data_IF_689978117912
#
_entry.id   IF_689978117912
#
_cell.length_a   1.000
_cell.length_b   1.000
_cell.length_c   1.000
_cell.angle_alpha   90.00
_cell.angle_beta   90.00
_cell.angle_gamma   90.00
#
_symmetry.space_group_name_H-M   'P 1'
#
loop_
_entity.id
_entity.type
_entity.pdbx_description
1 polymer ?
#
# COMPACT_ATOMS: atom_id res chain seq x y z
N UNK A 1 22.01 -6.92 -30.14
CA UNK A 1 21.04 -7.41 -30.19
C UNK A 1 20.49 -8.70 -29.37
N UNK A 2 19.14 -8.56 -29.37
CA UNK A 2 19.07 -9.91 -28.58
C UNK A 2 18.09 -11.04 -29.52
N UNK A 3 17.83 -12.15 -29.32
CA UNK A 3 18.15 -13.41 -29.91
C UNK A 3 18.83 -14.64 -29.63
N UNK A 4 19.40 -15.49 -30.39
CA UNK A 4 19.72 -16.96 -30.24
C UNK A 4 21.46 -16.48 -29.46
N UNK A 5 21.65 -15.46 -29.31
CA UNK A 5 22.90 -15.25 -28.46
C UNK A 5 23.10 -14.99 -26.59
N UNK A 6 21.52 -15.31 -26.42
CA UNK A 6 21.01 -15.25 -25.13
C UNK A 6 21.14 -16.35 -24.22
N UNK A 7 20.78 -17.46 -25.31
CA UNK A 7 21.00 -19.21 -24.44
C UNK A 7 22.63 -19.29 -24.68
N UNK A 8 23.53 -18.57 -25.50
CA UNK A 8 25.09 -18.74 -25.69
C UNK A 8 25.71 -17.54 -23.84
N UNK A 9 25.27 -16.87 -23.57
CA UNK A 9 25.72 -15.80 -22.68
C UNK A 9 24.67 -16.04 -21.68
N UNK A 10 25.43 -16.72 -20.79
CA UNK A 10 24.95 -16.71 -19.09
C UNK A 10 25.08 -15.27 -18.21
N UNK A 11 24.30 -14.40 -19.04
CA UNK A 11 24.34 -13.10 -18.65
C UNK A 11 22.60 -12.49 -17.55
N UNK A 12 22.51 -13.86 -16.92
CA UNK A 12 21.14 -13.65 -15.87
C UNK A 12 21.26 -13.38 -14.60
N UNK A 13 20.54 -12.30 -14.30
CA UNK A 13 20.01 -11.31 -13.16
C UNK A 13 18.26 -11.82 -12.88
N UNK A 14 17.96 -12.42 -11.64
CA UNK A 14 16.64 -11.93 -11.32
C UNK A 14 16.22 -11.05 -10.22
N UNK A 15 15.38 -10.82 -10.54
CA UNK A 15 14.30 -10.08 -9.52
C UNK A 15 12.88 -10.58 -9.37
N UNK A 16 12.72 -9.85 -8.07
CA UNK A 16 11.01 -10.45 -7.14
C UNK A 16 10.37 -9.42 -8.05
N UNK A 17 9.30 -9.00 -8.61
CA UNK A 17 7.98 -7.33 -8.62
C UNK A 17 7.55 -7.16 -6.74
N UNK A 18 7.12 -6.27 -6.60
CA UNK A 18 7.44 -4.72 -7.55
C UNK A 18 8.74 -4.36 -7.38
N UNK A 19 8.97 -3.65 -8.68
CA UNK A 19 10.02 -2.86 -9.07
C UNK A 19 10.13 -1.88 -9.18
N UNK A 20 10.82 -0.68 -8.18
CA UNK A 20 11.45 0.47 -8.20
C UNK A 20 12.18 1.07 -9.32
N UNK A 21 12.37 2.16 -10.05
CA UNK A 21 14.04 2.60 -10.98
C UNK A 21 15.17 2.82 -10.62
N UNK A 22 15.31 2.64 -9.14
CA UNK A 22 16.82 2.15 -8.44
C UNK A 22 16.95 0.70 -8.51
N UNK A 23 15.71 0.03 -8.16
CA UNK A 23 16.02 -1.32 -8.00
C UNK A 23 16.51 -2.18 -9.35
N UNK A 24 15.47 -1.48 -10.56
CA UNK A 24 15.48 -1.48 -11.85
C UNK A 24 17.02 -1.24 -12.59
N UNK A 25 17.44 -0.50 -11.93
CA UNK A 25 18.73 -0.09 -12.56
C UNK A 25 20.27 -1.04 -11.77
N UNK A 26 19.87 -1.56 -10.24
CA UNK A 26 20.44 -2.55 -9.63
C UNK A 26 20.76 -3.49 -10.56
N UNK A 27 19.14 -4.44 -11.11
CA UNK A 27 19.46 -5.28 -11.94
C UNK A 27 19.98 -5.46 -13.02
N UNK A 28 19.94 -3.87 -14.01
CA UNK A 28 20.53 -3.66 -15.16
C UNK A 28 22.10 -3.74 -15.14
N UNK A 29 22.73 -2.66 -13.59
CA UNK A 29 23.96 -3.31 -13.09
C UNK A 29 24.71 -4.33 -13.01
N UNK A 30 23.74 -5.34 -12.83
CA UNK A 30 24.05 -6.82 -12.49
C UNK A 30 24.77 -7.61 -13.31
N UNK A 31 24.45 -7.01 -14.77
CA UNK A 31 24.21 -7.87 -16.25
C UNK A 31 25.40 -7.29 -16.93
N UNK A 32 26.43 -8.09 -17.48
CA UNK A 32 27.52 -7.97 -18.85
C UNK A 32 26.81 -6.89 -19.23
N UNK A 33 25.78 -6.62 -20.21
CA UNK A 33 25.00 -5.89 -21.18
C UNK A 33 25.37 -4.35 -20.51
N UNK A 34 25.12 -3.99 -19.08
CA UNK A 34 24.86 -2.61 -18.72
C UNK A 34 26.36 -2.26 -19.24
N UNK A 35 27.71 -3.24 -19.27
CA UNK A 35 29.07 -2.06 -20.29
C UNK A 35 28.51 -2.04 -21.71
N UNK A 36 27.56 -3.06 -22.30
CA UNK A 36 27.35 -2.52 -23.67
C UNK A 36 26.11 -1.14 -24.19
N UNK A 37 25.61 -1.00 -22.69
CA UNK A 37 24.37 0.09 -23.15
C UNK A 37 24.84 1.75 -22.99
N UNK A 38 26.59 1.45 -22.19
CA UNK A 38 27.21 2.59 -22.00
C UNK A 38 28.05 2.69 -23.54
N UNK A 39 28.25 4.24 -24.03
CA UNK A 39 28.58 4.63 -25.63
C UNK A 39 29.90 3.35 -25.89
N UNK A 40 30.23 2.96 -27.14
CA UNK A 40 31.52 1.92 -27.27
C UNK A 40 31.76 2.16 -28.53
N UNK A 41 33.12 2.73 -28.76
CA UNK A 41 33.39 3.05 -30.16
C UNK A 41 32.60 4.28 -30.56
N UNK A 42 31.77 3.89 -32.14
CA UNK A 42 30.86 4.71 -32.83
C UNK A 42 29.51 4.89 -32.36
N UNK A 43 29.31 4.02 -31.34
CA UNK A 43 28.11 3.85 -30.84
C UNK A 43 27.28 4.51 -29.63
N UNK A 44 26.61 5.55 -29.82
CA UNK A 44 26.00 6.26 -28.62
C UNK A 44 25.56 5.69 -27.16
N UNK A 45 25.75 5.80 -26.29
CA UNK A 45 25.22 5.31 -25.06
C UNK A 45 23.28 5.04 -25.18
N UNK A 46 22.93 4.11 -24.95
CA UNK A 46 21.56 3.55 -25.36
C UNK A 46 20.62 4.73 -23.69
N UNK A 47 19.57 5.04 -24.13
CA UNK A 47 18.86 5.54 -22.48
C UNK A 47 18.98 4.51 -21.71
N UNK A 48 19.74 4.49 -20.90
CA UNK A 48 19.59 3.53 -19.91
C UNK A 48 18.24 3.59 -18.59
N UNK A 49 17.75 5.01 -19.20
CA UNK A 49 16.24 4.86 -17.86
C UNK A 49 15.16 4.53 -18.46
N UNK A 50 15.49 4.35 -19.98
CA UNK A 50 13.97 4.08 -20.99
C UNK A 50 14.17 2.03 -20.81
N UNK A 51 15.18 1.89 -20.38
CA UNK A 51 15.60 0.48 -20.70
C UNK A 51 14.96 -0.03 -18.74
N UNK A 52 15.30 0.71 -17.98
CA UNK A 52 14.53 0.76 -16.47
C UNK A 52 13.71 0.77 -16.60
N UNK A 53 13.01 1.44 -16.99
CA UNK A 53 11.51 2.05 -16.99
C UNK A 53 11.09 1.29 -17.72
N UNK A 54 11.57 0.33 -18.54
CA UNK A 54 10.69 -1.23 -19.58
C UNK A 54 10.55 -2.22 -18.19
N UNK A 55 11.56 -2.49 -17.50
CA UNK A 55 11.58 -3.40 -16.41
C UNK A 55 10.36 -2.85 -15.29
N UNK A 56 10.43 -1.69 -14.82
CA UNK A 56 9.46 -1.15 -13.95
C UNK A 56 7.99 -1.25 -14.47
N UNK A 57 7.69 -1.29 -15.60
CA UNK A 57 6.34 -1.08 -16.26
C UNK A 57 5.65 -2.83 -16.30
N UNK A 58 6.99 -3.59 -16.66
CA UNK A 58 6.77 -5.78 -16.60
C UNK A 58 6.20 -5.60 -15.00
N UNK A 59 7.04 -5.42 -14.44
CA UNK A 59 6.95 -5.70 -12.56
C UNK A 59 5.46 -4.73 -12.72
N UNK A 60 4.94 -3.70 -13.00
CA UNK A 60 3.70 -3.37 -12.66
C UNK A 60 2.54 -3.98 -13.39
N UNK A 61 3.28 -4.52 -14.84
CA UNK A 61 2.02 -5.57 -15.48
C UNK A 61 1.32 -6.73 -15.21
N UNK A 62 2.94 -7.07 -14.44
CA UNK A 62 2.79 -8.60 -13.93
C UNK A 62 2.00 -8.70 -12.38
N UNK A 63 2.08 -7.38 -11.92
CA UNK A 63 1.33 -7.12 -10.22
C UNK A 63 -0.01 -6.64 -11.23
N UNK A 64 -0.79 -6.18 -11.91
CA UNK A 64 -2.31 -5.49 -11.88
C UNK A 64 -3.12 -6.72 -13.44
N UNK A 65 -2.62 -7.42 -13.72
CA UNK A 65 -2.50 -8.59 -14.58
C UNK A 65 -2.36 -10.40 -13.99
N UNK A 66 -3.27 -10.73 -12.92
CA UNK A 66 -2.86 -12.12 -12.37
C UNK A 66 -3.00 -13.41 -13.55
N UNK A 67 -3.18 -12.95 -14.80
CA UNK A 67 -3.88 -13.93 -15.33
C UNK A 67 -2.11 -14.21 -16.10
N UNK A 68 -1.64 -13.14 -16.29
CA UNK A 68 0.16 -13.19 -17.47
C UNK A 68 0.99 -14.72 -16.27
N UNK A 69 0.81 -15.28 -17.22
CA UNK A 69 2.01 -16.31 -16.40
C UNK A 69 3.35 -16.46 -16.85
N UNK A 70 3.76 -15.76 -18.08
CA UNK A 70 4.82 -15.31 -18.48
C UNK A 70 4.72 -14.81 -19.41
N UNK A 71 5.66 -13.57 -19.85
CA UNK A 71 6.23 -12.45 -20.67
C UNK A 71 7.46 -12.18 -20.88
N UNK A 72 7.59 -12.08 -22.26
CA UNK A 72 9.00 -12.21 -22.84
C UNK A 72 9.22 -11.21 -24.12
N UNK A 73 10.05 -10.54 -23.66
CA UNK A 73 10.35 -9.33 -24.87
C UNK A 73 11.84 -9.91 -25.46
N UNK A 74 11.91 -10.33 -26.54
CA UNK A 74 13.01 -10.75 -27.58
C UNK A 74 12.78 -10.85 -28.60
N UNK A 75 13.41 -9.51 -29.50
CA UNK A 75 14.49 -9.05 -29.12
C UNK A 75 13.93 -7.68 -28.87
N UNK A 76 14.27 -6.87 -27.44
CA UNK A 76 14.37 -5.85 -27.08
C UNK A 76 15.71 -4.73 -27.89
N UNK A 77 15.42 -4.01 -28.61
CA UNK A 77 16.36 -2.45 -28.81
C UNK A 77 16.29 -1.35 -27.65
N UNK A 78 17.77 -0.89 -27.72
CA UNK A 78 17.31 0.30 -27.00
C UNK A 78 18.56 0.84 -27.57
N UNK A 79 18.54 2.19 -27.88
CA UNK A 79 19.43 2.89 -28.57
C UNK A 79 19.28 4.49 -27.54
N UNK A 80 20.01 5.74 -28.09
CA UNK A 80 19.60 6.90 -27.28
C UNK A 80 18.46 7.74 -27.63
N UNK A 81 17.81 7.40 -28.26
CA UNK A 81 16.30 7.83 -28.73
C UNK A 81 15.27 6.87 -27.85
N UNK A 82 15.16 5.67 -26.99
CA UNK A 82 14.74 4.71 -26.20
C UNK A 82 14.85 3.30 -26.37
N UNK A 83 13.86 2.61 -26.17
CA UNK A 83 13.56 1.49 -26.70
C UNK A 83 12.27 1.08 -26.92
N UNK A 84 12.48 -0.11 -27.72
CA UNK A 84 11.60 -0.66 -28.55
C UNK A 84 11.92 -1.96 -28.90
N UNK A 85 10.27 -2.88 -28.40
CA UNK A 85 10.03 -4.36 -28.61
C UNK A 85 10.47 -4.71 -29.85
N UNK A 86 10.78 -5.58 -30.50
CA UNK A 86 10.60 -5.81 -31.90
C UNK A 86 10.14 -7.33 -31.98
N UNK A 87 10.16 -8.27 -31.04
CA UNK A 87 8.98 -8.99 -30.38
C UNK A 87 8.37 -9.47 -29.16
N UNK A 88 7.11 -9.69 -28.63
CA UNK A 88 6.47 -10.17 -27.34
C UNK A 88 5.90 -10.76 -27.24
N UNK A 89 6.23 -12.25 -26.22
CA UNK A 89 5.45 -12.93 -26.26
C UNK A 89 4.60 -13.31 -24.77
N UNK A 90 3.38 -12.91 -24.67
CA UNK A 90 2.94 -13.16 -23.38
C UNK A 90 1.55 -14.65 -23.41
N UNK A 91 2.39 -15.20 -21.97
CA UNK A 91 1.52 -16.48 -22.02
C UNK A 91 0.27 -16.09 -20.87
N UNK A 92 -0.95 -16.34 -20.74
CA UNK A 92 -2.28 -16.34 -20.24
C UNK A 92 -2.50 -17.33 -19.69
N UNK A 93 -3.17 -17.38 -18.51
CA UNK A 93 -3.80 -18.17 -17.62
C UNK A 93 -4.40 -17.69 -16.71
N UNK A 94 -5.93 -18.60 -16.50
CA UNK A 94 -6.89 -18.74 -15.40
C UNK A 94 -6.29 -18.26 -13.99
N UNK A 95 -6.51 -17.40 -13.36
CA UNK A 95 -6.00 -17.33 -11.87
C UNK A 95 -6.92 -18.53 -10.85
N UNK A 96 -5.55 -19.34 -10.40
CA UNK A 96 -5.73 -20.18 -9.14
C UNK A 96 -5.79 -19.42 -7.75
N UNK A 97 -6.71 -19.19 -7.08
CA UNK A 97 -6.52 -18.38 -5.92
C UNK A 97 -5.80 -19.49 -5.29
N UNK A 98 -4.49 -18.94 -4.91
CA UNK A 98 -3.23 -20.26 -3.50
C UNK A 98 -3.73 -19.56 -2.32
N UNK A 99 -4.71 -18.63 -1.78
CA UNK A 99 -5.05 -18.03 -0.46
C UNK A 99 -6.18 -17.22 -0.28
N UNK A 100 -6.82 -17.09 0.98
CA UNK A 100 -8.18 -16.14 1.00
C UNK A 100 -7.67 -14.83 0.69
N UNK A 101 -8.80 -13.80 0.66
CA UNK A 101 -8.17 -12.51 0.57
C UNK A 101 -8.29 -12.26 -0.81
N UNK A 102 -8.15 -10.69 -1.32
CA UNK A 102 -8.09 -9.99 -2.62
C UNK A 102 -7.04 -9.25 -2.92
N UNK A 103 -5.66 -9.89 -4.03
CA UNK A 103 -4.37 -9.44 -4.01
C UNK A 103 -4.07 -10.63 -4.98
N UNK A 104 -2.51 -10.10 -5.62
CA UNK A 104 -2.08 -10.54 -6.71
C UNK A 104 -2.02 -12.38 -6.25
N UNK A 105 -2.48 -13.30 -6.63
CA UNK A 105 -2.58 -14.69 -6.40
C UNK A 105 -0.82 -15.03 -5.74
N UNK A 106 0.44 -14.44 -6.52
CA UNK A 106 1.26 -15.27 -6.82
C UNK A 106 2.68 -14.56 -6.30
N UNK A 107 2.21 -13.12 -5.65
CA UNK A 107 3.27 -12.35 -4.92
C UNK A 107 3.31 -12.27 -3.62
N UNK A 108 4.68 -12.50 -3.00
CA UNK A 108 5.03 -12.53 -1.92
C UNK A 108 5.07 -11.11 -1.04
N UNK A 109 4.61 -10.11 -1.65
CA UNK A 109 4.80 -8.60 -1.73
C UNK A 109 3.54 -8.25 -2.18
N UNK A 110 2.61 -7.59 -1.83
CA UNK A 110 1.41 -7.28 -2.41
C UNK A 110 1.62 -5.54 -3.23
N UNK A 111 1.17 -5.50 -4.53
CA UNK A 111 1.90 -4.05 -4.79
C UNK A 111 1.59 -3.04 -4.53
N UNK A 112 1.57 -1.54 -4.33
CA UNK A 112 0.96 -0.49 -3.70
C UNK A 112 -0.62 -0.35 -4.76
N UNK A 113 -1.41 -0.34 -3.84
CA UNK A 113 -2.72 -0.21 -4.13
C UNK A 113 -3.48 0.73 -4.51
N UNK A 114 -3.01 0.85 -5.96
CA UNK A 114 -3.57 2.73 -6.61
C UNK A 114 -4.82 3.17 -6.69
N UNK A 115 -5.71 1.84 -6.62
CA UNK A 115 -7.41 1.75 -6.69
C UNK A 115 -7.67 2.72 -5.45
N UNK A 116 -7.31 2.73 -3.98
CA UNK A 116 -7.80 3.39 -3.27
C UNK A 116 -7.30 4.60 -3.06
N UNK A 117 -6.68 5.21 -4.00
CA UNK A 117 -6.51 6.87 -3.96
C UNK A 117 -8.17 7.37 -4.10
N UNK A 118 -7.94 8.66 -4.20
CA UNK A 118 -9.18 9.47 -3.93
C UNK A 118 -9.64 10.42 -3.24
N UNK A 119 -9.77 11.63 -4.07
CA UNK A 119 -10.45 12.79 -3.22
C UNK A 119 -11.68 12.83 -2.58
N UNK A 120 -11.76 13.49 -1.14
CA UNK A 120 -12.68 13.46 -0.05
C UNK A 120 -13.30 15.22 0.15
N UNK A 121 -14.44 14.92 -0.02
CA UNK A 121 -15.13 16.28 0.51
C UNK A 121 -15.39 16.16 2.51
N UNK A 122 -14.70 16.79 3.14
CA UNK A 122 -15.24 17.08 4.40
C UNK A 122 -16.53 17.65 4.84
N UNK A 123 -16.60 17.54 6.28
CA UNK A 123 -17.92 18.22 6.41
C UNK A 123 -18.04 19.71 6.58
N UNK A 124 -16.89 20.26 6.36
CA UNK A 124 -16.74 21.79 6.52
C UNK A 124 -16.58 22.64 5.21
N UNK A 125 -16.86 20.64 4.13
CA UNK A 125 -16.78 21.91 2.72
C UNK A 125 -14.88 21.73 2.14
N UNK A 126 -14.24 21.33 3.03
CA UNK A 126 -12.85 21.41 2.45
C UNK A 126 -12.66 19.84 1.89
N UNK A 127 -11.49 20.14 1.27
CA UNK A 127 -10.69 18.81 0.14
C UNK A 127 -9.90 18.11 1.30
N UNK A 128 -9.77 16.35 1.24
CA UNK A 128 -8.65 16.21 1.24
C UNK A 128 -8.55 14.73 0.38
N UNK A 129 -7.15 14.35 0.00
CA UNK A 129 -6.99 13.34 -0.64
C UNK A 129 -6.54 12.20 0.44
N UNK A 130 -6.99 10.96 -0.09
CA UNK A 130 -6.63 9.57 1.17
C UNK A 130 -6.16 8.87 -0.64
N UNK A 131 -5.00 8.40 0.23
CA UNK A 131 -3.90 7.25 -0.49
C UNK A 131 -3.64 6.28 0.93
N UNK A 132 -3.37 5.28 0.06
CA UNK A 132 -2.44 3.88 1.25
C UNK A 132 -1.01 4.87 1.67
N UNK A 133 -0.90 4.43 2.74
CA UNK A 133 0.63 4.90 3.32
C UNK A 133 1.99 4.39 2.36
N UNK A 134 2.85 5.12 1.74
CA UNK A 134 3.52 4.56 1.34
C UNK A 134 5.21 3.93 2.45
N UNK A 135 6.18 3.31 2.26
CA UNK A 135 7.67 3.34 2.68
C UNK A 135 8.40 4.72 2.97
N UNK A 136 7.98 5.66 2.06
CA UNK A 136 8.82 6.87 2.12
C UNK A 136 7.83 7.79 3.25
N UNK A 137 6.92 8.05 3.78
CA UNK A 137 6.14 8.86 3.88
C UNK A 137 6.36 9.05 5.39
N UNK A 138 7.82 8.38 6.28
CA UNK A 138 8.09 8.98 7.55
C UNK A 138 8.53 10.38 7.81
N UNK A 139 8.79 11.10 7.46
CA UNK A 139 9.01 12.29 7.16
C UNK A 139 7.58 13.04 7.78
N UNK A 140 6.42 12.64 6.87
CA UNK A 140 5.17 12.66 6.87
C UNK A 140 4.34 12.48 8.28
N UNK A 141 4.65 11.27 8.91
CA UNK A 141 4.24 10.62 10.13
C UNK A 141 4.77 11.58 11.03
N UNK A 142 6.68 11.73 11.21
CA UNK A 142 6.75 12.74 12.02
C UNK A 142 5.77 13.96 12.19
N UNK A 143 6.02 15.04 11.31
CA UNK A 143 5.40 16.03 11.19
C UNK A 143 3.69 15.90 11.55
N UNK A 144 2.97 14.76 11.30
CA UNK A 144 1.64 15.15 12.10
C UNK A 144 2.19 14.53 13.25
N UNK A 145 2.73 13.63 14.00
CA UNK A 145 2.83 13.26 15.58
C UNK A 145 2.75 14.86 16.19
N UNK A 146 4.05 15.83 15.64
CA UNK A 146 3.90 16.19 16.15
C UNK A 146 3.01 17.61 16.48
N UNK A 147 2.08 17.40 15.85
CA UNK A 147 0.27 17.92 15.79
C UNK A 147 -0.60 17.15 16.59
N UNK A 148 -0.22 16.12 17.14
CA UNK A 148 -1.38 15.33 17.69
C UNK A 148 -1.16 15.13 19.46
N UNK A 149 -2.19 15.60 20.37
CA UNK A 149 -1.53 15.33 22.05
C UNK A 149 -1.48 14.16 22.32
N UNK A 150 -0.37 14.40 23.66
CA UNK A 150 0.02 13.52 24.02
C UNK A 150 -1.17 12.26 24.73
N UNK A 151 -2.57 12.96 24.78
CA UNK A 151 -3.66 12.63 25.18
C UNK A 151 -4.22 11.66 23.91
N UNK A 152 -4.34 11.56 22.65
CA UNK A 152 -5.29 11.29 21.50
C UNK A 152 -4.16 9.58 21.30
N UNK A 153 -2.51 10.15 21.49
CA UNK A 153 -1.77 8.82 21.56
C UNK A 153 -2.02 8.09 22.37
N UNK A 154 -1.83 8.56 23.54
CA UNK A 154 -2.42 7.07 24.10
C UNK A 154 -3.64 6.82 24.24
N UNK A 155 -5.13 7.79 24.02
CA UNK A 155 -6.16 6.86 23.67
C UNK A 155 -6.01 6.40 22.51
N UNK A 156 -5.18 5.73 21.64
CA UNK A 156 -4.46 5.20 20.49
C UNK A 156 -3.76 4.32 20.70
N UNK A 157 -2.63 4.01 21.42
CA UNK A 157 -2.12 3.32 21.57
C UNK A 157 -2.15 2.57 23.16
N UNK A 158 -2.85 3.16 24.04
CA UNK A 158 -3.37 2.43 25.08
C UNK A 158 -1.95 2.66 25.88
N UNK A 159 -1.18 4.06 25.76
CA UNK A 159 0.22 4.22 26.60
C UNK A 159 0.81 5.46 26.34
N UNK A 160 1.45 6.16 26.85
CA UNK A 160 2.02 7.48 26.60
C UNK A 160 3.21 7.12 25.85
N UNK A 161 3.49 7.50 24.49
CA UNK A 161 4.17 7.40 23.46
C UNK A 161 4.60 8.86 23.20
N UNK A 162 6.24 9.00 23.93
CA UNK A 162 6.94 10.29 24.05
C UNK A 162 7.99 10.57 22.95
N UNK A 163 8.44 9.12 22.31
CA UNK A 163 9.17 9.28 21.01
C UNK A 163 9.32 8.22 20.38
N UNK A 164 9.00 9.40 19.03
CA UNK A 164 8.66 8.75 17.68
C UNK A 164 10.36 8.04 16.72
N UNK A 165 10.72 6.85 17.71
CA UNK A 165 11.78 6.72 16.90
C UNK A 165 11.70 5.91 15.78
N UNK A 166 12.81 6.04 15.01
CA UNK A 166 12.92 5.54 13.26
C UNK A 166 12.17 4.50 13.49
N UNK A 167 12.19 3.19 14.13
CA UNK A 167 11.74 2.03 14.54
C UNK A 167 10.44 2.08 14.42
N UNK A 168 9.75 3.16 15.31
CA UNK A 168 8.06 3.05 15.61
C UNK A 168 8.07 3.97 14.09
N UNK A 169 8.21 4.29 13.50
CA UNK A 169 7.43 4.76 12.20
C UNK A 169 7.61 4.01 11.12
N UNK A 170 8.93 3.23 11.15
CA UNK A 170 9.01 1.84 10.22
C UNK A 170 7.86 1.09 10.08
N UNK A 171 7.40 0.90 11.54
CA UNK A 171 6.15 -0.35 11.85
C UNK A 171 4.76 0.48 11.08
N UNK A 172 4.74 1.58 10.89
CA UNK A 172 3.95 2.22 10.85
C UNK A 172 3.94 2.28 9.75
N UNK A 173 4.79 2.50 8.65
CA UNK A 173 4.97 3.02 7.02
C UNK A 173 5.43 1.57 6.68
N UNK A 174 5.92 0.75 6.98
CA UNK A 174 6.19 -0.54 6.06
C UNK A 174 5.23 -1.33 6.16
N UNK A 175 4.14 -1.34 5.26
CA UNK A 175 2.85 -2.60 6.05
C UNK A 175 3.67 -3.46 4.33
N UNK A 176 2.91 -4.79 4.98
CA UNK A 176 2.37 -5.73 3.60
C UNK A 176 1.19 -5.77 3.37
N UNK A 177 0.80 -4.53 2.01
CA UNK A 177 -0.85 -4.23 1.83
C UNK A 177 -1.47 -5.68 2.12
N UNK A 178 -1.22 -7.01 1.59
CA UNK A 178 -1.72 -8.41 1.50
C UNK A 178 -2.60 -8.87 2.70
N UNK A 179 -2.04 -7.93 3.74
CA UNK A 179 -2.45 -7.83 5.10
C UNK A 179 -3.45 -7.53 6.03
N UNK A 180 -2.20 -6.04 6.04
CA UNK A 180 -2.49 -4.83 6.35
C UNK A 180 -2.30 -3.44 5.26
N UNK A 181 -3.56 -2.58 5.20
CA UNK A 181 -3.64 -1.67 4.56
C UNK A 181 -3.55 -0.63 5.88
N UNK A 182 -3.05 0.63 5.52
CA UNK A 182 -3.00 2.40 6.13
C UNK A 182 -3.54 2.99 5.14
N UNK A 183 -4.49 4.12 5.64
CA UNK A 183 -4.90 5.00 4.76
C UNK A 183 -4.77 6.46 5.29
N UNK A 184 -3.90 7.44 5.01
CA UNK A 184 -3.68 8.34 4.95
C UNK A 184 -4.78 9.59 4.72
N UNK A 185 -5.12 10.91 5.38
CA UNK A 185 -5.63 11.76 4.77
C UNK A 185 -4.58 12.98 4.28
N UNK A 186 -4.52 13.59 3.69
CA UNK A 186 -3.67 14.55 3.54
C UNK A 186 -4.27 15.49 3.03
N UNK A 187 -4.18 17.10 3.47
CA UNK A 187 -4.48 18.44 2.20
C UNK A 187 -3.69 18.94 1.49
N UNK A 188 -4.54 18.73 0.32
CA UNK A 188 -3.79 18.87 -0.78
C UNK A 188 -3.44 20.41 -1.23
N UNK A 189 -3.94 21.23 -0.39
CA UNK A 189 -2.98 22.98 -0.42
C UNK A 189 -1.69 23.00 0.20
N UNK A 190 -1.13 22.32 1.63
CA UNK A 190 -0.05 22.31 1.82
C UNK A 190 0.58 20.64 2.45
N UNK A 191 0.45 20.01 1.50
CA UNK A 191 0.72 17.67 1.79
C UNK A 191 0.54 17.91 3.62
N UNK A 192 -0.47 18.81 4.17
CA UNK A 192 -0.04 18.01 5.75
C UNK A 192 -0.84 16.68 5.73
N UNK A 193 -0.74 15.99 6.87
CA UNK A 193 -1.47 14.92 7.33
C UNK A 193 -2.12 15.16 8.28
N UNK A 194 -3.87 15.19 7.86
CA UNK A 194 -4.59 15.33 8.47
C UNK A 194 -5.53 13.93 9.47
N UNK A 195 -4.47 12.82 9.33
CA UNK A 195 -5.27 11.45 9.87
C UNK A 195 -4.78 10.57 9.38
N UNK A 196 -4.92 9.18 9.87
CA UNK A 196 -4.98 7.94 9.41
C UNK A 196 -5.83 6.74 9.95
N UNK A 197 -6.47 5.91 8.86
CA UNK A 197 -6.64 4.73 9.59
C UNK A 197 -6.09 3.49 8.52
N UNK A 198 -5.76 2.64 9.86
CA UNK A 198 -5.39 1.39 9.38
C UNK A 198 -6.00 0.11 9.92
N UNK A 199 -5.75 -0.54 8.90
CA UNK A 199 -6.71 -2.10 9.22
C UNK A 199 -5.55 -3.68 9.16
N UNK A 200 -5.67 -4.79 9.84
CA UNK A 200 -4.90 -5.56 9.85
C UNK A 200 -5.47 -7.04 9.84
N UNK A 201 -5.83 -7.99 8.77
CA UNK A 201 -6.73 -8.86 8.78
C UNK A 201 -5.97 -9.79 9.52
N UNK A 202 -6.28 -10.88 10.04
CA UNK A 202 -6.14 -12.03 10.63
C UNK A 202 -5.64 -13.09 9.39
N UNK A 203 -4.58 -13.84 10.04
CA UNK A 203 -4.22 -15.37 8.72
C UNK A 203 -5.07 -15.70 7.66
N UNK A 204 -6.77 -15.94 8.56
CA UNK A 204 -7.63 -16.24 7.82
C UNK A 204 -8.47 -15.60 6.88
N UNK A 205 -8.43 -14.33 6.81
CA UNK A 205 -8.56 -12.81 6.42
C UNK A 205 -10.32 -13.07 6.85
N UNK A 206 -10.66 -13.62 8.07
CA UNK A 206 -11.85 -13.59 8.49
C UNK A 206 -12.22 -12.27 9.27
N UNK A 207 -11.40 -11.80 10.10
CA UNK A 207 -11.38 -10.64 10.77
C UNK A 207 -10.16 -9.80 10.84
N UNK A 208 -11.00 -8.51 11.01
CA UNK A 208 -9.84 -7.29 11.05
C UNK A 208 -9.59 -6.40 11.97
N UNK A 209 -8.32 -6.27 12.51
CA UNK A 209 -8.17 -5.05 13.39
C UNK A 209 -7.91 -3.69 12.82
N UNK A 210 -8.47 -2.81 13.13
CA UNK A 210 -8.79 -1.15 12.81
C UNK A 210 -8.23 -0.32 14.29
N UNK A 211 -7.22 0.60 13.67
CA UNK A 211 -7.16 1.79 14.56
C UNK A 211 -7.09 2.73 13.68
N UNK A 212 -7.10 4.05 14.55
CA UNK A 212 -7.50 5.42 13.46
C UNK A 212 -7.14 6.31 14.85
N UNK A 213 -6.28 7.27 13.79
CA UNK A 213 -5.62 8.56 14.57
C UNK A 213 -5.95 9.60 13.61
N UNK A 214 -6.52 11.06 14.23
CA UNK A 214 -6.61 12.26 13.90
C UNK A 214 -6.03 12.82 14.45
N UNK A 215 -5.65 14.25 13.89
CA UNK A 215 -4.73 15.04 14.19
C UNK A 215 -5.78 16.04 15.40
N UNK A 216 -5.29 15.96 16.50
CA UNK A 216 -5.84 16.73 17.48
C UNK A 216 -6.94 18.15 17.11
N UNK A 217 -6.49 19.03 16.46
CA UNK A 217 -6.65 20.40 15.97
C UNK A 217 -8.17 19.90 14.86
N UNK A 218 -7.78 19.01 14.41
CA UNK A 218 -8.72 19.02 13.35
C UNK A 218 -10.18 17.84 13.64
N UNK A 219 -10.60 17.39 14.87
CA UNK A 219 -11.08 16.90 15.29
C UNK A 219 -12.94 17.09 15.37
N UNK A 220 -13.83 16.70 14.89
CA UNK A 220 -15.21 17.08 15.06
C UNK A 220 -15.51 17.66 13.29
N UNK A 221 -14.30 17.47 12.16
CA UNK A 221 -14.61 18.02 10.74
C UNK A 221 -14.98 17.34 10.20
N UNK A 222 -15.10 15.41 10.77
CA UNK A 222 -15.66 14.73 9.78
C UNK A 222 -14.93 13.45 9.01
N UNK A 223 -13.43 14.19 9.56
CA UNK A 223 -12.40 13.14 9.19
C UNK A 223 -11.98 11.90 9.15
N UNK A 224 -12.17 11.87 10.92
CA UNK A 224 -12.15 10.66 11.16
C UNK A 224 -13.36 9.36 10.79
N UNK A 225 -14.58 10.26 10.15
CA UNK A 225 -15.37 8.93 9.80
C UNK A 225 -15.64 8.98 8.65
N UNK A 226 -15.18 9.84 7.57
CA UNK A 226 -14.82 9.44 6.17
C UNK A 226 -13.89 8.85 5.90
N UNK A 227 -12.62 8.17 7.13
CA UNK A 227 -11.60 7.91 6.91
C UNK A 227 -12.10 6.20 7.49
N UNK A 228 -12.92 5.94 8.70
CA UNK A 228 -13.88 4.69 9.10
C UNK A 228 -14.51 4.06 7.72
N UNK A 229 -15.22 5.49 7.20
CA UNK A 229 -16.07 4.36 6.07
C UNK A 229 -15.26 3.80 5.20
N UNK A 230 -14.34 4.81 4.77
CA UNK A 230 -13.41 4.18 3.51
C UNK A 230 -12.83 2.57 4.30
N UNK A 231 -12.32 2.55 5.10
CA UNK A 231 -11.94 1.44 5.83
C UNK A 231 -12.69 0.29 5.82
N UNK A 232 -13.92 0.27 6.19
CA UNK A 232 -14.96 -0.22 6.03
C UNK A 232 -15.54 -1.18 5.08
N UNK A 233 -15.52 -0.37 3.64
CA UNK A 233 -15.37 -0.21 2.08
C UNK A 233 -14.17 -1.03 2.05
N UNK A 234 -13.14 -1.10 2.22
CA UNK A 234 -12.04 -1.64 2.11
C UNK A 234 -11.73 -3.24 2.89
N UNK A 235 -12.62 -3.21 3.80
CA UNK A 235 -12.69 -4.80 4.89
C UNK A 235 -13.95 -5.60 3.98
N UNK A 236 -14.64 -4.82 3.60
CA UNK A 236 -15.68 -5.30 2.28
C UNK A 236 -15.00 -5.66 1.00
N UNK A 237 -14.31 -5.15 0.40
CA UNK A 237 -13.30 -5.44 -0.85
C UNK A 237 -12.66 -6.31 -0.47
N UNK A 238 -11.71 -6.32 0.87
CA UNK A 238 -10.92 -7.65 1.03
C UNK A 238 -11.35 -8.80 0.97
N UNK A 239 -12.30 -8.83 1.85
CA UNK A 239 -13.61 -10.06 1.97
C UNK A 239 -13.38 -10.41 3.43
N UNK A 240 -13.38 -9.48 4.20
CA UNK A 240 -13.20 -9.79 5.67
C UNK A 240 -14.82 -10.02 6.13
N UNK A 241 -15.09 -10.84 7.19
CA UNK A 241 -16.42 -10.69 7.71
C UNK A 241 -16.92 -9.85 8.78
N UNK A 242 -15.80 -9.57 9.56
CA UNK A 242 -15.90 -8.58 10.94
C UNK A 242 -14.58 -7.40 11.26
N UNK A 243 -14.68 -6.64 11.05
CA UNK A 243 -13.70 -5.59 11.42
C UNK A 243 -14.02 -5.21 12.64
N UNK A 244 -12.99 -5.27 13.79
CA UNK A 244 -12.83 -5.36 15.15
C UNK A 244 -11.71 -4.36 15.76
N UNK A 245 -12.13 -3.54 17.16
CA UNK A 245 -11.22 -2.82 17.41
C UNK A 245 -11.25 -2.98 18.58
N UNK A 246 -10.39 -2.26 19.84
CA UNK A 246 -10.53 -1.93 20.96
C UNK A 246 -10.52 -0.91 21.37
N UNK A 247 -11.42 -0.07 22.30
CA UNK A 247 -11.33 1.29 22.50
C UNK A 247 -11.05 1.82 24.10
N UNK A 248 -10.71 2.58 24.56
CA UNK A 248 -10.44 2.78 26.12
C UNK A 248 -12.30 3.05 26.41
N UNK A 249 -12.69 2.88 27.19
CA UNK A 249 -13.81 3.07 27.95
C UNK A 249 -14.31 4.82 27.81
N UNK A 250 -13.37 5.65 28.17
CA UNK A 250 -13.11 7.63 28.19
C UNK A 250 -13.12 7.93 27.23
N UNK A 251 -12.70 7.04 26.03
CA UNK A 251 -12.63 7.67 24.47
C UNK A 251 -14.28 7.48 23.72
N UNK A 252 -15.53 8.59 24.76
CA UNK A 252 -16.32 8.48 24.76
C UNK A 252 -16.90 9.26 22.59
N UNK A 253 -15.80 9.88 22.77
CA UNK A 253 -16.23 10.32 20.69
C UNK A 253 -15.98 9.34 20.22
N UNK A 254 -14.76 8.19 20.22
CA UNK A 254 -14.47 7.10 19.15
C UNK A 254 -15.53 5.88 19.24
N UNK A 255 -16.15 6.09 20.80
CA UNK A 255 -17.80 4.77 21.19
C UNK A 255 -18.66 5.28 20.44
N UNK A 256 -19.10 6.77 20.59
CA UNK A 256 -20.06 7.06 19.48
C UNK A 256 -19.67 7.12 18.02
N UNK A 257 -18.82 7.21 17.48
CA UNK A 257 -19.01 7.15 16.57
C UNK A 257 -18.90 5.32 15.62
N UNK A 258 -18.22 4.72 16.14
CA UNK A 258 -18.42 3.26 16.48
C UNK A 258 -19.77 2.82 16.44
N UNK A 259 -20.43 3.32 17.08
CA UNK A 259 -22.06 2.93 17.43
C UNK A 259 -23.08 3.62 16.10
N UNK A 260 -22.39 4.73 15.81
CA UNK A 260 -23.23 5.53 14.53
C UNK A 260 -23.01 4.50 12.94
N UNK A 261 -21.69 4.46 13.07
CA UNK A 261 -21.23 3.21 12.36
C UNK A 261 -21.81 1.99 11.76
N UNK A 262 -22.58 1.71 13.48
CA UNK A 262 -22.89 0.57 13.24
C UNK A 262 -22.84 -0.91 13.87
N UNK A 263 -21.41 -0.72 14.84
CA UNK A 263 -20.82 -1.44 15.46
C UNK A 263 -21.09 -1.88 16.44
N UNK A 264 -21.25 -2.55 17.40
CA UNK A 264 -21.80 -3.67 18.23
C UNK A 264 -20.51 -3.21 19.43
N UNK A 265 -21.16 -2.70 20.68
CA UNK A 265 -19.88 -1.67 21.37
C UNK A 265 -20.32 -3.07 23.08
N UNK A 266 -19.49 -3.45 23.21
CA UNK A 266 -19.38 -4.37 24.60
C UNK A 266 -18.12 -3.94 25.58
N UNK A 267 -18.38 -4.46 27.15
CA UNK A 267 -16.74 -4.08 27.87
C UNK A 267 -16.33 -5.33 27.17
N UNK A 268 -15.07 -5.24 27.61
CA UNK A 268 -14.15 -6.20 27.55
C UNK A 268 -14.09 -7.14 28.85
N UNK A 269 -14.14 -8.36 28.77
CA UNK A 269 -14.67 -9.69 29.32
C UNK A 269 -13.53 -9.31 30.96
N UNK A 270 -11.88 -8.98 30.38
CA UNK A 270 -10.89 -9.18 30.99
C UNK A 270 -10.73 -7.85 31.91
N UNK A 271 -10.52 -6.71 31.09
CA UNK A 271 -10.53 -5.05 31.52
C UNK A 271 -11.71 -4.61 31.42
N UNK A 272 -11.93 -3.70 32.31
CA UNK A 272 -13.34 -2.99 32.49
C UNK A 272 -12.99 -1.70 31.44
N UNK A 273 -11.77 -1.13 31.90
CA UNK A 273 -11.42 0.11 31.03
C UNK A 273 -11.65 0.12 29.74
N UNK A 274 -11.58 -1.11 28.95
CA UNK A 274 -11.67 -1.45 27.93
C UNK A 274 -12.88 -1.57 26.96
N UNK A 275 -13.41 -1.36 25.71
CA UNK A 275 -14.64 -1.56 25.30
C UNK A 275 -14.53 -1.83 23.99
N UNK A 276 -14.87 -3.47 23.77
CA UNK A 276 -14.34 -4.21 22.47
C UNK A 276 -15.64 -3.68 21.49
N UNK A 277 -15.24 -3.45 20.26
CA UNK A 277 -16.01 -2.87 19.12
C UNK A 277 -16.12 -4.22 17.61
N UNK A 278 -17.29 -4.10 17.46
CA UNK A 278 -17.02 -5.12 16.33
C UNK A 278 -18.49 -4.92 15.63
N UNK A 279 -18.17 -5.17 14.00
CA UNK A 279 -19.05 -4.65 12.86
C UNK A 279 -18.84 -6.33 12.09
N UNK A 280 -20.29 -6.55 12.10
CA UNK A 280 -20.04 -7.54 10.73
C UNK A 280 -20.15 -6.72 9.17
N UNK A 281 -19.22 -7.01 8.56
CA UNK A 281 -18.76 -6.37 7.15
C UNK A 281 -19.73 -7.65 6.16
N UNK A 282 -20.22 -6.79 5.12
CA UNK A 282 -21.16 -7.20 4.16
C UNK A 282 -19.78 -7.62 2.40
N UNK A 283 -19.68 -8.82 2.41
CA UNK A 283 -18.58 -8.77 1.21
C UNK A 283 -19.43 -7.84 0.14
N UNK A 284 -18.24 -6.83 -0.45
CA UNK A 284 -18.91 -6.48 -1.32
C UNK A 284 -18.73 -7.75 -3.17
N UNK A 285 -20.51 -7.58 -3.13
CA UNK A 285 -20.69 -8.84 -4.43
C UNK A 285 -21.69 -9.21 -3.82
N UNK A 286 -22.46 -9.89 -2.93
CA UNK A 286 -23.33 -10.51 -2.39
C UNK A 286 -24.69 -9.81 -2.62
N UNK A 287 -24.65 -9.90 -3.95
CA UNK A 287 -26.27 -9.26 -5.09
C UNK A 287 -25.97 -9.65 -6.64
#
# INVERSE_FOLDING_TARGET
>A
RGGTAVEVIDDKTLALPPLDLRLAHEVIGRTRVARILKAYGDVPAADERAVALVLVKLAQLAADIPEIRGLDLNPLLADRDGVMALDARIAIAPVRRLHKGRGHPRFAIFPYPTEWERSIVLSDGGKAFVRPVRPEDDALFRAFFARVSDDDLRLRFFQSVKHFSHEFIARLTQLDYARSIALVAIDPRNGEMLGAVRLHADADYDRGEYGILIRSDLKGHGIGWKLMQIMIEYAGWQGLNVVEGQVLRENITMLAMCRTLGFKVKPDPDDPTIMNVTLPVQPAGAA
#
